data_IF_443197964746
#
_entry.id   IF_443197964746
#
_cell.length_a   1.000
_cell.length_b   1.000
_cell.length_c   1.000
_cell.angle_alpha   90.00
_cell.angle_beta   90.00
_cell.angle_gamma   90.00
#
_symmetry.space_group_name_H-M   'P 1'
#
loop_
_entity.id
_entity.type
_entity.pdbx_description
1 polymer ?
#
# COMPACT_ATOMS: atom_id res chain seq x y z
N UNK A 1 8.09 7.53 -2.30
CA UNK A 1 6.85 7.18 -2.58
C UNK A 1 7.19 8.23 -4.11
N UNK A 2 5.88 8.25 -5.00
CA UNK A 2 6.14 8.64 -5.93
C UNK A 2 4.40 9.89 -6.55
N UNK A 3 4.14 10.33 -7.01
CA UNK A 3 3.05 10.91 -7.52
C UNK A 3 1.93 9.97 -8.05
N UNK A 4 2.61 8.72 -8.67
CA UNK A 4 1.58 8.08 -9.67
C UNK A 4 1.30 6.74 -9.06
N UNK A 5 2.05 6.60 -7.51
CA UNK A 5 1.82 5.44 -6.69
C UNK A 5 0.20 5.35 -6.55
N UNK A 6 0.15 6.45 -5.83
CA UNK A 6 -1.85 6.53 -5.81
C UNK A 6 -2.38 5.54 -6.87
N UNK A 7 -2.58 6.07 -7.82
CA UNK A 7 -3.05 5.79 -9.39
C UNK A 7 -2.70 4.21 -9.52
N UNK A 8 -1.40 3.67 -9.25
CA UNK A 8 -1.29 2.06 -9.84
C UNK A 8 -1.54 1.20 -8.93
N UNK A 9 -2.00 1.74 -7.26
CA UNK A 9 -2.36 0.45 -6.68
C UNK A 9 -3.78 -0.14 -7.00
N UNK A 10 -4.38 0.52 -7.44
CA UNK A 10 -5.26 -0.69 -8.39
C UNK A 10 -5.40 -1.33 -9.23
N UNK A 11 -4.21 -1.17 -9.97
CA UNK A 11 -3.71 -2.16 -10.90
C UNK A 11 -3.09 -3.97 -10.34
N UNK A 12 -2.27 -2.85 -9.15
CA UNK A 12 -1.62 -3.65 -8.07
C UNK A 12 -2.37 -4.88 -7.44
N UNK A 13 -3.98 -4.41 -6.80
CA UNK A 13 -4.79 -4.92 -6.57
C UNK A 13 -4.87 -5.84 -7.52
N UNK A 14 -5.84 -5.76 -8.48
CA UNK A 14 -6.20 -6.65 -9.50
C UNK A 14 -5.59 -7.46 -9.80
N UNK A 15 -3.67 -7.34 -10.26
CA UNK A 15 -2.81 -8.28 -10.26
C UNK A 15 -2.70 -9.06 -9.12
N UNK A 16 -2.84 -8.87 -8.30
CA UNK A 16 -3.01 -9.80 -6.86
C UNK A 16 -3.83 -10.87 -6.71
N UNK A 17 -5.00 -10.75 -7.30
CA UNK A 17 -6.80 -11.20 -7.21
C UNK A 17 -6.72 -11.97 -8.71
N UNK A 18 -5.39 -12.32 -9.83
CA UNK A 18 -5.44 -12.84 -10.79
C UNK A 18 -5.40 -14.25 -10.11
N UNK A 19 -5.15 -15.38 -10.28
CA UNK A 19 -4.50 -16.45 -9.87
C UNK A 19 -4.11 -17.13 -10.78
N UNK A 20 -3.79 -16.30 -12.12
CA UNK A 20 -2.68 -17.21 -12.84
C UNK A 20 -1.31 -16.34 -12.92
N UNK A 21 -1.33 -15.07 -12.44
CA UNK A 21 -0.11 -14.52 -11.86
C UNK A 21 0.53 -15.23 -11.00
N UNK A 22 2.06 -15.84 -11.88
CA UNK A 22 2.90 -16.12 -11.10
C UNK A 22 3.74 -15.03 -9.81
N UNK A 23 3.26 -14.03 -9.33
CA UNK A 23 4.46 -13.05 -8.10
C UNK A 23 2.83 -12.11 -7.59
N UNK A 24 1.81 -13.16 -7.34
CA UNK A 24 0.82 -12.75 -6.45
C UNK A 24 1.15 -12.15 -4.70
N UNK A 25 2.19 -13.04 -4.28
CA UNK A 25 2.91 -12.62 -3.08
C UNK A 25 3.58 -11.59 -3.04
N UNK A 26 4.76 -11.79 -3.87
CA UNK A 26 5.06 -10.44 -4.26
C UNK A 26 4.75 -9.02 -4.23
N UNK A 27 3.21 -9.02 -5.36
CA UNK A 27 2.90 -7.92 -4.86
C UNK A 27 2.03 -7.65 -3.98
N UNK A 28 1.28 -8.41 -3.30
CA UNK A 28 0.97 -8.37 -1.90
C UNK A 28 1.66 -7.67 -0.79
N UNK A 29 3.08 -7.96 -0.92
CA UNK A 29 4.60 -7.51 -0.11
C UNK A 29 4.77 -5.90 -0.80
N UNK A 30 4.64 -6.25 -2.22
CA UNK A 30 4.91 -4.49 -2.78
C UNK A 30 3.74 -3.61 -2.19
N UNK A 31 2.54 -4.10 -2.22
CA UNK A 31 1.28 -3.15 -1.98
C UNK A 31 1.59 -2.90 0.12
N UNK A 32 2.05 -4.04 0.40
CA UNK A 32 2.28 -3.66 2.08
C UNK A 32 3.31 -2.52 2.00
N UNK A 33 4.46 -2.40 1.48
CA UNK A 33 5.21 -1.71 1.31
C UNK A 33 5.21 -0.04 1.11
N UNK A 34 4.09 -0.18 0.54
CA UNK A 34 3.32 0.99 -0.19
C UNK A 34 2.92 1.60 0.73
N UNK A 35 1.91 0.82 1.43
CA UNK A 35 0.93 1.00 2.51
C UNK A 35 1.74 1.66 4.03
N UNK A 36 3.06 0.64 4.05
CA UNK A 36 3.70 1.34 5.32
C UNK A 36 4.99 2.52 4.73
N UNK A 37 4.85 3.23 3.96
CA UNK A 37 6.18 4.07 3.45
C UNK A 37 5.65 5.20 4.60
N UNK A 38 6.65 5.99 5.04
CA UNK A 38 6.39 7.11 5.31
C UNK A 38 7.15 8.17 5.55
N UNK A 39 8.00 7.96 4.01
CA UNK A 39 9.43 8.89 4.11
C UNK A 39 8.95 10.06 3.91
N UNK A 40 8.03 10.40 3.31
CA UNK A 40 8.05 11.86 3.23
C UNK A 40 7.25 12.65 4.52
N UNK A 41 6.43 12.27 4.31
CA UNK A 41 6.11 12.24 6.05
C UNK A 41 7.06 12.55 7.40
N UNK A 42 8.10 11.55 7.55
CA UNK A 42 8.90 11.08 8.01
C UNK A 42 10.30 12.58 7.47
N UNK A 43 10.71 12.93 6.57
CA UNK A 43 10.82 13.80 6.15
C UNK A 43 10.45 15.59 5.92
N UNK A 44 9.01 15.90 6.08
CA UNK A 44 8.31 16.80 6.65
C UNK A 44 8.61 16.84 7.95
N UNK A 45 8.46 15.91 8.68
CA UNK A 45 8.50 15.75 10.54
C UNK A 45 10.30 16.48 10.80
N UNK A 46 10.95 16.02 9.95
CA UNK A 46 12.35 16.26 10.29
C UNK A 46 13.17 17.82 9.21
N UNK A 47 12.12 18.01 8.95
CA UNK A 47 12.64 19.36 8.26
C UNK A 47 12.28 20.56 8.84
N UNK A 48 13.06 21.33 8.65
CA UNK A 48 13.26 23.17 9.47
C UNK A 48 11.55 23.61 8.92
N UNK A 49 10.84 24.22 9.81
CA UNK A 49 9.42 24.79 9.39
C UNK A 49 9.54 25.44 8.05
N UNK A 50 10.68 26.51 7.95
CA UNK A 50 10.68 27.05 6.38
C UNK A 50 10.44 25.80 5.18
N UNK A 51 10.84 24.89 5.34
CA UNK A 51 10.56 23.97 4.26
C UNK A 51 9.56 23.07 4.48
N UNK A 52 8.85 22.52 5.32
CA UNK A 52 8.03 22.02 4.90
C UNK A 52 6.61 21.94 4.25
N UNK A 53 6.73 23.26 3.66
CA UNK A 53 5.85 23.55 2.70
C UNK A 53 6.36 22.44 1.37
N UNK A 54 7.27 22.44 1.31
CA UNK A 54 7.98 21.69 0.20
C UNK A 54 8.04 19.88 0.06
N UNK A 55 7.71 19.77 0.87
CA UNK A 55 6.49 18.45 1.46
C UNK A 55 5.50 18.44 1.80
N UNK A 56 4.73 18.87 1.89
CA UNK A 56 3.00 19.00 1.80
C UNK A 56 2.35 17.79 0.55
N UNK A 57 2.98 18.60 -0.91
CA UNK A 57 2.76 17.73 -2.01
C UNK A 57 3.15 16.16 -1.57
N UNK A 58 4.38 16.02 -1.39
CA UNK A 58 4.82 14.65 -1.27
C UNK A 58 4.08 13.63 -0.21
N UNK A 59 4.14 14.36 0.91
CA UNK A 59 3.25 13.83 1.36
C UNK A 59 1.73 13.51 1.18
N UNK A 60 0.75 14.17 0.45
CA UNK A 60 -0.14 13.84 -0.30
C UNK A 60 -0.52 12.86 -1.06
N UNK A 61 1.25 12.59 -1.61
CA UNK A 61 1.27 11.48 -2.54
C UNK A 61 0.96 10.29 -1.94
N UNK A 62 1.79 9.92 -0.83
CA UNK A 62 1.80 9.25 0.54
C UNK A 62 0.22 8.19 0.98
N UNK A 63 -0.03 9.80 1.32
CA UNK A 63 -1.67 9.97 2.27
C UNK A 63 -2.50 9.09 0.80
N UNK A 64 -2.38 9.76 -0.22
CA UNK A 64 -3.35 9.16 -1.56
C UNK A 64 -3.71 7.71 -1.41
N UNK A 65 -2.04 7.36 -1.87
CA UNK A 65 -1.50 5.78 -1.90
C UNK A 65 -2.23 4.84 -1.05
N UNK A 66 -1.86 5.07 0.68
CA UNK A 66 -2.10 4.61 1.29
C UNK A 66 -4.06 4.75 1.39
N UNK A 67 -4.79 5.56 1.68
CA UNK A 67 -5.82 6.10 1.12
C UNK A 67 -6.40 4.93 -0.19
N UNK A 68 -5.69 4.89 -1.37
CA UNK A 68 -6.15 3.87 -2.17
C UNK A 68 -5.63 2.52 -1.81
N UNK A 69 -4.93 1.88 -1.19
CA UNK A 69 -4.87 0.70 -0.44
C UNK A 69 -6.07 -0.08 0.55
N UNK A 70 -6.31 0.81 1.29
CA UNK A 70 -7.34 0.88 2.16
C UNK A 70 -9.23 0.37 1.91
N UNK A 71 -8.99 1.79 0.08
CA UNK A 71 -9.95 1.37 -0.27
C UNK A 71 -10.50 -0.32 -1.18
N UNK A 72 -9.39 -0.88 -1.28
CA UNK A 72 -9.20 -2.18 -1.89
C UNK A 72 -9.68 -3.07 -0.34
N UNK A 73 -9.40 -2.73 0.56
CA UNK A 73 -9.61 -4.03 1.99
C UNK A 73 -10.04 -4.71 1.75
N UNK A 74 -11.55 -4.77 0.96
CA UNK A 74 -12.39 -6.21 0.58
C UNK A 74 -11.51 -7.21 0.25
N UNK A 75 -10.88 -6.93 -0.99
CA UNK A 75 -9.82 -7.39 -1.74
C UNK A 75 -8.75 -8.26 -1.17
N UNK A 76 -8.08 -7.81 -0.04
CA UNK A 76 -7.11 -8.18 0.91
C UNK A 76 -8.16 -9.43 1.65
N UNK A 77 -9.24 -8.99 2.08
CA UNK A 77 -9.65 -9.94 2.83
C UNK A 77 -10.61 -11.22 1.91
N UNK A 78 -10.54 -10.86 0.66
CA UNK A 78 -10.83 -12.30 0.20
C UNK A 78 -9.33 -12.87 -0.45
N UNK A 79 -8.22 -12.45 -0.60
CA UNK A 79 -7.15 -12.75 -0.74
C UNK A 79 -6.81 -13.94 0.80
N UNK A 80 -6.82 -13.50 1.46
CA UNK A 80 -6.93 -13.93 2.77
C UNK A 80 -7.56 -15.09 3.08
N UNK A 81 -7.92 -15.63 2.50
CA UNK A 81 -9.33 -17.21 2.38
C UNK A 81 -8.80 -17.58 0.96
N UNK A 82 -7.63 -17.59 0.36
CA UNK A 82 -7.05 -17.60 -0.90
C UNK A 82 -6.70 -19.44 -1.05
N UNK A 83 -6.82 -20.19 -1.63
CA UNK A 83 -6.35 -21.80 -1.57
C UNK A 83 -4.80 -21.56 -1.12
N UNK A 84 -3.91 -20.81 -1.94
CA UNK A 84 -2.71 -20.36 -1.78
C UNK A 84 -2.24 -20.04 -0.71
N UNK A 85 -1.29 -20.71 0.16
CA UNK A 85 -0.80 -20.35 1.07
C UNK A 85 -0.19 -19.42 1.31
N UNK A 86 0.82 -19.21 0.48
CA UNK A 86 1.75 -18.09 0.41
C UNK A 86 0.96 -16.37 0.58
N UNK A 87 -0.33 -16.79 -0.51
CA UNK A 87 -1.42 -15.64 -0.56
C UNK A 87 -1.75 -15.32 0.68
N UNK A 88 -2.30 -16.33 1.28
CA UNK A 88 -2.97 -16.43 2.30
C UNK A 88 -1.94 -15.65 3.36
N UNK A 89 -0.90 -16.21 3.51
CA UNK A 89 0.31 -15.35 4.60
C UNK A 89 0.68 -14.14 4.49
N UNK A 90 0.86 -13.25 2.80
CA UNK A 90 1.03 -12.34 2.66
C UNK A 90 -0.26 -11.51 3.03
N UNK A 91 -1.61 -11.67 2.70
CA UNK A 91 -2.91 -11.39 2.83
C UNK A 91 -3.06 -10.98 4.19
N UNK A 92 -3.09 -11.84 4.72
CA UNK A 92 -3.09 -11.73 6.40
C UNK A 92 -2.31 -10.96 7.04
N UNK A 93 -0.80 -10.93 6.87
CA UNK A 93 -0.22 -9.57 6.77
C UNK A 93 -0.32 -8.14 6.97
N UNK A 94 -1.19 -8.41 5.54
CA UNK A 94 -1.36 -6.66 4.82
C UNK A 94 -2.58 -6.40 5.52
N UNK A 95 -3.60 -7.22 6.02
CA UNK A 95 -4.96 -7.25 6.55
C UNK A 95 -4.67 -6.41 7.98
N UNK A 96 -3.90 -7.05 8.64
CA UNK A 96 -3.05 -7.19 10.09
C UNK A 96 -3.06 -5.52 10.11
N UNK A 97 -2.42 -4.98 8.99
CA UNK A 97 -1.96 -3.51 9.49
C UNK A 97 -3.37 -2.53 8.81
N UNK A 98 -4.29 -3.30 8.14
CA UNK A 98 -4.90 -2.26 7.61
C UNK A 98 -6.51 -2.39 8.75
N UNK A 99 -6.39 -3.24 9.57
CA UNK A 99 -7.06 -3.50 10.74
C UNK A 99 -6.95 -2.25 12.08
N UNK A 100 -5.95 -2.29 11.92
CA UNK A 100 -4.74 -1.19 13.12
C UNK A 100 -4.99 0.65 12.48
N UNK A 101 -6.08 0.62 11.87
CA UNK A 101 -6.23 2.03 11.35
C UNK A 101 -8.03 2.30 12.38
#
# INVERSE_FOLDING_TARGET
MSEVTPVTVPFLVELAGHPESQCRVEVIDLITSIYKTTQWADASAAADPRYRSVFEEKVAWEVAAKDAVLAHKQVVEVLARDADRGVVAAASRLLSLLSSC
#
